data_IF_526534326542
#
_entry.id   IF_526534326542
#
_cell.length_a   1.000
_cell.length_b   1.000
_cell.length_c   1.000
_cell.angle_alpha   90.00
_cell.angle_beta   90.00
_cell.angle_gamma   90.00
#
_symmetry.space_group_name_H-M   'P 1'
#
loop_
_entity.id
_entity.type
_entity.pdbx_description
1 polymer ?
#
# COMPACT_ATOMS: atom_id res chain seq x y z
N UNK A 1 -4.28 -13.26 -7.26
CA UNK A 1 -3.38 -12.30 -7.84
C UNK A 1 -3.57 -11.02 -6.82
N UNK A 2 -2.68 -10.86 -5.85
CA UNK A 2 -2.69 -9.87 -5.16
C UNK A 2 -1.74 -8.40 -5.09
N UNK A 3 -2.66 -7.12 -5.18
CA UNK A 3 -1.25 -5.57 -5.73
C UNK A 3 -1.28 -5.39 -4.18
N UNK A 4 0.22 -4.96 -4.07
CA UNK A 4 0.58 -4.24 -2.91
C UNK A 4 1.62 -2.97 -3.68
N UNK A 5 1.78 -2.26 -2.40
CA UNK A 5 2.80 -1.06 -2.29
C UNK A 5 3.92 -1.55 -1.48
N UNK A 6 5.06 -1.61 -2.25
CA UNK A 6 6.30 -1.36 -1.53
C UNK A 6 7.28 0.04 -1.44
N UNK A 7 8.46 -0.05 -0.87
CA UNK A 7 9.21 0.79 -1.15
C UNK A 7 9.49 1.95 -0.05
N UNK A 8 10.18 2.85 0.15
CA UNK A 8 10.52 4.05 1.13
C UNK A 8 9.44 5.02 0.49
N UNK A 9 9.84 6.18 1.98
CA UNK A 9 8.12 7.40 2.19
C UNK A 9 8.35 7.99 0.39
N UNK A 10 9.43 8.08 0.08
CA UNK A 10 9.19 8.77 -1.34
C UNK A 10 10.03 8.14 -2.57
N UNK A 11 9.87 6.88 -2.46
CA UNK A 11 9.99 5.61 -3.55
C UNK A 11 8.96 4.46 -3.82
N UNK A 12 7.96 4.85 -3.23
CA UNK A 12 6.98 3.84 -3.24
C UNK A 12 6.49 3.02 -4.48
N UNK A 13 6.27 2.50 -4.47
CA UNK A 13 6.25 1.64 -6.02
C UNK A 13 4.81 0.41 -6.06
N UNK A 14 3.65 0.11 -6.72
CA UNK A 14 2.92 -0.99 -6.82
C UNK A 14 3.60 -2.02 -7.56
N UNK A 15 2.94 -3.04 -7.16
CA UNK A 15 3.53 -4.49 -7.39
C UNK A 15 2.91 -5.77 -7.25
N UNK A 16 2.47 -6.45 -8.17
CA UNK A 16 1.42 -7.71 -8.60
C UNK A 16 2.42 -9.09 -8.29
N UNK A 17 1.61 -10.14 -7.54
CA UNK A 17 1.81 -11.06 -7.94
C UNK A 17 2.19 -12.06 -9.05
N UNK A 18 1.71 -11.23 -10.62
CA UNK A 18 1.79 -11.86 -11.56
C UNK A 18 2.75 -10.91 -11.81
N UNK A 19 3.78 -10.28 -11.34
CA UNK A 19 5.00 -9.99 -11.83
C UNK A 19 5.07 -8.99 -12.74
N UNK A 20 3.78 -8.04 -12.48
CA UNK A 20 3.71 -6.46 -12.81
C UNK A 20 4.71 -5.66 -11.75
N UNK A 21 5.28 -4.58 -12.33
CA UNK A 21 5.72 -3.81 -11.08
C UNK A 21 5.30 -2.17 -12.30
N UNK A 22 4.94 -1.14 -11.30
CA UNK A 22 4.38 0.07 -11.20
C UNK A 22 5.56 0.68 -11.63
N UNK A 23 5.40 2.00 -11.66
CA UNK A 23 6.14 3.25 -11.58
C UNK A 23 6.58 3.60 -10.21
N UNK A 24 7.81 3.90 -9.71
CA UNK A 24 7.97 4.08 -8.50
C UNK A 24 7.75 5.47 -8.60
N UNK A 25 6.77 5.78 -7.14
CA UNK A 25 6.31 7.37 -7.05
C UNK A 25 6.71 8.14 -5.83
N UNK A 26 7.25 9.21 -6.22
CA UNK A 26 7.48 10.18 -4.26
C UNK A 26 5.68 9.97 -3.50
N UNK A 27 4.72 10.11 -4.29
CA UNK A 27 3.75 9.98 -3.49
C UNK A 27 2.71 8.30 -3.12
N UNK A 28 2.57 8.14 -1.46
CA UNK A 28 1.75 6.98 -1.59
C UNK A 28 0.53 6.99 -2.47
N UNK A 29 -0.31 7.80 -2.52
CA UNK A 29 -1.33 7.86 -3.31
C UNK A 29 -1.16 7.48 -4.47
N UNK A 30 -0.03 8.22 -5.23
CA UNK A 30 0.22 7.75 -6.77
C UNK A 30 0.47 6.62 -6.87
N UNK A 31 1.17 5.64 -6.06
CA UNK A 31 1.47 3.94 -6.19
C UNK A 31 0.30 3.30 -6.03
N UNK A 32 -0.95 3.73 -5.57
CA UNK A 32 -2.37 3.73 -5.06
C UNK A 32 -2.82 3.16 -6.27
N UNK A 33 -2.89 4.58 -7.08
CA UNK A 33 -3.19 4.49 -8.10
C UNK A 33 -3.08 3.71 -9.26
N UNK A 34 -1.88 3.10 -9.40
CA UNK A 34 -1.44 2.54 -10.35
C UNK A 34 -1.94 0.93 -10.08
N UNK A 35 -1.82 0.84 -8.74
CA UNK A 35 -2.25 -0.03 -8.49
C UNK A 35 -3.64 -1.07 -9.13
N UNK A 36 -4.33 0.06 -8.67
CA UNK A 36 -5.86 0.22 -9.22
C UNK A 36 -6.45 0.12 -10.50
N UNK A 37 -5.27 0.87 -11.47
CA UNK A 37 -5.30 0.78 -12.72
C UNK A 37 -5.35 -0.54 -13.34
N UNK A 38 -3.71 -1.11 -12.35
CA UNK A 38 -3.67 -2.18 -12.94
C UNK A 38 -4.83 -3.28 -12.40
N UNK A 39 -5.35 -3.08 -11.54
CA UNK A 39 -6.48 -4.15 -11.04
C UNK A 39 -7.46 -4.27 -11.81
N UNK A 40 -7.87 -2.62 -11.97
CA UNK A 40 -8.98 -2.70 -13.17
C UNK A 40 -8.95 -3.48 -14.24
N UNK A 41 -8.00 -3.62 -15.14
CA UNK A 41 -7.30 -4.15 -16.23
C UNK A 41 -6.88 -5.12 -16.22
N UNK A 42 -6.93 -6.38 -14.97
CA UNK A 42 -6.33 -7.59 -15.56
C UNK A 42 -7.43 -8.21 -14.09
N UNK A 43 -8.32 -7.83 -13.52
CA UNK A 43 -9.02 -8.09 -12.27
C UNK A 43 -8.17 -8.57 -11.63
N UNK A 44 -7.18 -8.27 -10.53
CA UNK A 44 -6.28 -8.45 -10.01
C UNK A 44 -7.02 -7.92 -8.16
N UNK A 45 -6.81 -8.33 -7.79
CA UNK A 45 -7.61 -7.88 -6.44
C UNK A 45 -6.26 -6.91 -5.90
N UNK A 46 -6.58 -5.63 -5.38
CA UNK A 46 -5.57 -4.80 -4.65
C UNK A 46 -6.36 -5.34 -3.09
N UNK A 47 -5.02 -5.77 -2.80
CA UNK A 47 -4.80 -5.59 -1.46
C UNK A 47 -4.79 -4.40 -0.80
N UNK A 48 -6.09 -3.53 0.05
CA UNK A 48 -5.61 -2.67 0.65
C UNK A 48 -4.89 -2.57 1.22
N UNK A 49 -3.95 -1.81 1.25
CA UNK A 49 -2.63 -1.19 2.08
C UNK A 49 -3.29 -0.99 3.14
N UNK A 50 -2.91 -1.72 4.58
CA UNK A 50 -2.97 -1.42 5.57
C UNK A 50 -2.53 0.22 5.92
N UNK A 51 -3.60 0.89 5.84
CA UNK A 51 -3.58 2.41 6.09
C UNK A 51 -3.70 2.50 7.64
N UNK A 52 -2.15 2.57 8.26
CA UNK A 52 -2.19 2.72 9.51
C UNK A 52 -2.43 0.98 10.27
N UNK A 53 -1.96 0.23 9.69
CA UNK A 53 -1.11 -0.85 11.55
C UNK A 53 -0.20 0.03 12.19
N UNK A 54 -0.91 1.73 12.84
CA UNK A 54 -0.01 2.24 13.39
C UNK A 54 -0.91 1.46 14.50
N UNK A 55 0.39 0.89 15.03
CA UNK A 55 -0.38 0.22 16.50
C UNK A 55 -0.73 1.40 17.76
N UNK A 56 -1.84 1.44 17.96
CA UNK A 56 -2.62 2.47 18.85
C UNK A 56 -1.78 2.38 20.02
N UNK A 57 -1.18 3.79 20.08
CA UNK A 57 -0.18 3.77 21.36
C UNK A 57 -1.28 2.86 22.63
N UNK A 58 -1.07 1.92 23.23
CA UNK A 58 -2.08 1.74 24.30
C UNK A 58 -1.38 2.41 25.40
N UNK A 59 -1.86 3.76 25.39
CA UNK A 59 -1.83 4.98 26.57
C UNK A 59 -2.67 3.66 27.88
N UNK A 60 -1.54 3.51 28.88
CA UNK A 60 -2.36 3.25 30.20
C UNK A 60 -2.40 4.12 31.29
N UNK A 61 -3.31 4.90 31.06
CA UNK A 61 -3.84 5.46 32.42
C UNK A 61 -3.40 5.25 33.43
N UNK A 62 -2.41 4.86 34.47
CA UNK A 62 -1.93 4.57 35.93
C UNK A 62 -2.26 5.73 37.47
N UNK A 63 -3.94 5.57 37.42
CA UNK A 63 -4.01 6.43 38.95
C UNK A 63 -2.96 5.99 39.98
N UNK A 64 -2.73 7.43 40.30
CA UNK A 64 -1.48 7.30 41.79
C UNK A 64 -2.63 7.80 42.79
#
# INVERSE_FOLDING_TARGET
MQVYIEGPAFRRTAQCECGWHGTPRRMRASAVVDAGIHAAQTGHIQTPVPALASAAPVVVLKAS
#
